data_IF_633135197875
#
_entry.id   IF_633135197875
#
_cell.length_a   1.000
_cell.length_b   1.000
_cell.length_c   1.000
_cell.angle_alpha   90.00
_cell.angle_beta   90.00
_cell.angle_gamma   90.00
#
_symmetry.space_group_name_H-M   'P 1'
#
loop_
_entity.id
_entity.type
_entity.pdbx_description
1 polymer ?
#
# COMPACT_ATOMS: atom_id res chain seq x y z
N UNK A 1 15.13 -0.61 4.79
CA UNK A 1 14.33 0.91 4.66
C UNK A 1 14.00 0.85 3.65
N UNK A 2 12.60 1.13 3.62
CA UNK A 2 11.83 1.70 2.37
C UNK A 2 11.81 2.60 1.62
N UNK A 3 12.36 2.86 0.34
CA UNK A 3 12.00 3.91 -0.48
C UNK A 3 11.80 4.16 -1.02
N UNK A 4 10.73 5.72 -1.25
CA UNK A 4 9.72 5.88 -1.89
C UNK A 4 9.87 6.70 -3.07
N UNK A 5 10.14 6.22 -3.81
CA UNK A 5 10.10 7.06 -5.64
C UNK A 5 9.66 8.24 -6.39
N UNK A 6 8.55 8.31 -5.72
CA UNK A 6 7.34 9.58 -5.94
C UNK A 6 6.91 10.39 -4.61
N UNK A 7 6.76 11.38 -4.73
CA UNK A 7 5.80 12.09 -3.57
C UNK A 7 5.25 12.99 -4.08
N UNK A 8 4.16 13.56 -3.63
CA UNK A 8 3.55 14.83 -3.66
C UNK A 8 2.72 15.37 -3.01
N UNK A 9 2.75 16.75 -2.63
CA UNK A 9 1.67 17.36 -1.77
C UNK A 9 0.50 17.55 -1.63
N UNK A 10 -0.53 17.56 -1.03
CA UNK A 10 -1.94 17.68 -0.52
C UNK A 10 -1.77 18.62 0.51
N UNK A 11 -2.94 19.49 0.73
CA UNK A 11 -2.96 20.75 2.10
C UNK A 11 -2.54 20.17 2.74
N UNK A 12 -2.81 18.68 3.78
CA UNK A 12 -2.94 18.41 4.96
C UNK A 12 -1.69 17.30 5.02
N UNK A 13 -1.19 17.11 3.76
CA UNK A 13 -0.85 15.85 4.51
C UNK A 13 1.04 15.51 3.10
N UNK A 14 1.74 15.37 3.31
CA UNK A 14 2.80 14.83 2.06
C UNK A 14 2.85 13.13 2.03
N UNK A 15 1.88 13.39 0.32
CA UNK A 15 1.99 11.59 0.28
C UNK A 15 2.72 11.03 -0.48
N UNK A 16 3.25 9.60 0.04
CA UNK A 16 4.59 9.17 0.01
C UNK A 16 4.50 7.85 -1.08
N UNK A 17 4.51 7.89 -2.20
CA UNK A 17 4.04 6.66 -3.16
C UNK A 17 4.79 5.37 -3.32
N UNK A 18 4.03 4.55 -2.86
CA UNK A 18 4.92 2.96 -3.36
C UNK A 18 4.44 1.96 -4.08
N UNK A 19 4.86 1.69 -5.27
CA UNK A 19 4.53 0.31 -5.85
C UNK A 19 4.92 -1.15 -5.06
N UNK A 20 3.68 -1.17 -4.78
CA UNK A 20 4.06 -2.64 -4.09
C UNK A 20 3.20 -4.13 -5.14
N UNK A 21 4.29 -4.68 -5.19
CA UNK A 21 4.27 -5.94 -6.23
C UNK A 21 4.54 -7.08 -5.50
N UNK A 22 3.56 -7.68 -5.13
CA UNK A 22 3.14 -9.08 -4.31
C UNK A 22 4.08 -10.26 -5.08
N UNK A 23 4.16 -9.97 -6.39
CA UNK A 23 4.33 -11.38 -7.03
C UNK A 23 3.21 -12.37 -7.23
N UNK A 24 2.07 -12.40 -7.92
CA UNK A 24 0.88 -12.70 -8.08
C UNK A 24 1.26 -14.29 -8.73
N UNK A 25 2.21 -15.04 -8.41
CA UNK A 25 2.35 -16.64 -8.75
C UNK A 25 1.95 -17.19 -7.83
N UNK A 26 2.09 -17.06 -6.67
CA UNK A 26 2.16 -17.97 -5.20
C UNK A 26 1.31 -17.21 -3.78
N UNK A 27 0.55 -18.11 -3.39
CA UNK A 27 0.27 -17.28 -2.06
C UNK A 27 0.55 -17.35 -0.85
N UNK A 28 1.93 -17.95 -0.85
CA UNK A 28 2.83 -17.62 0.15
C UNK A 28 3.60 -16.32 -0.09
N UNK A 29 3.78 -15.89 -1.03
CA UNK A 29 4.90 -15.29 -1.85
C UNK A 29 3.59 -13.92 -1.13
N UNK A 30 2.26 -13.64 -1.82
CA UNK A 30 1.52 -12.86 -1.77
C UNK A 30 1.52 -12.35 0.14
N UNK A 31 1.53 -13.25 0.95
CA UNK A 31 1.12 -13.17 2.72
C UNK A 31 1.91 -12.77 2.86
N UNK A 32 3.71 -13.88 2.47
CA UNK A 32 4.87 -12.59 3.14
C UNK A 32 5.49 -11.55 2.97
N UNK A 33 4.88 -10.89 1.74
CA UNK A 33 5.10 -9.55 1.06
C UNK A 33 4.20 -8.93 2.19
N UNK A 34 2.77 -8.93 2.38
CA UNK A 34 2.50 -8.06 2.43
C UNK A 34 2.54 -7.75 4.25
N UNK A 35 3.06 -9.03 4.81
CA UNK A 35 3.59 -8.96 6.28
C UNK A 35 4.59 -8.07 6.58
N UNK A 36 5.67 -8.44 5.62
CA UNK A 36 6.56 -7.40 5.29
C UNK A 36 6.43 -6.29 5.22
N UNK A 37 5.67 -5.37 4.39
CA UNK A 37 5.27 -4.32 4.38
C UNK A 37 4.43 -3.68 5.38
N UNK A 38 3.39 -4.35 6.33
CA UNK A 38 2.69 -4.23 7.05
C UNK A 38 3.80 -3.73 8.59
N UNK A 39 4.72 -4.58 8.58
CA UNK A 39 5.87 -4.38 9.63
C UNK A 39 6.85 -2.79 9.68
N UNK A 40 6.95 -2.52 8.05
CA UNK A 40 7.43 -1.79 7.83
C UNK A 40 7.17 -0.29 7.60
N UNK A 41 5.60 -0.53 7.40
CA UNK A 41 4.50 0.55 8.01
C UNK A 41 4.28 1.04 9.19
N UNK A 42 3.86 -0.16 9.89
CA UNK A 42 4.15 0.02 11.35
C UNK A 42 4.94 0.69 11.87
N UNK A 43 6.27 0.39 11.96
CA UNK A 43 7.20 1.07 12.51
C UNK A 43 7.77 2.24 12.06
N UNK A 44 6.55 2.80 11.02
CA UNK A 44 7.42 4.04 10.24
C UNK A 44 5.72 5.15 10.54
N UNK A 45 4.72 4.28 11.91
CA UNK A 45 3.60 4.88 12.36
C UNK A 45 4.05 6.69 12.98
N UNK A 46 4.66 6.50 13.98
CA UNK A 46 4.99 7.31 14.76
C UNK A 46 5.32 8.45 13.81
N UNK A 47 6.33 7.80 12.80
CA UNK A 47 7.05 9.32 11.87
C UNK A 47 5.82 9.90 11.52
N UNK A 48 5.41 9.02 10.73
CA UNK A 48 4.27 9.88 9.88
C UNK A 48 2.78 10.68 10.36
N UNK A 49 2.93 10.54 11.44
CA UNK A 49 2.26 10.92 12.66
C UNK A 49 2.54 12.19 12.96
N UNK A 50 4.03 12.48 13.23
CA UNK A 50 4.49 13.80 13.37
C UNK A 50 4.44 14.61 12.60
N UNK A 51 5.14 13.63 11.13
CA UNK A 51 5.03 14.74 10.03
C UNK A 51 4.13 14.83 8.76
N UNK A 52 2.45 14.24 9.70
CA UNK A 52 2.05 14.33 8.52
C UNK A 52 2.01 14.10 7.63
N UNK A 53 2.80 12.32 7.27
CA UNK A 53 3.07 11.69 5.84
C UNK A 53 1.55 11.00 5.85
N UNK A 54 1.51 10.58 4.65
CA UNK A 54 0.32 9.07 3.87
C UNK A 54 1.56 8.56 3.21
N UNK A 55 1.02 7.43 3.49
CA UNK A 55 1.53 5.98 2.29
C UNK A 55 0.45 5.65 1.44
N UNK A 56 0.92 6.22 0.18
CA UNK A 56 -0.14 5.78 -1.05
C UNK A 56 0.66 4.42 -1.83
N UNK A 57 0.01 3.24 -1.81
CA UNK A 57 0.56 1.65 -2.03
C UNK A 57 -0.09 1.63 -3.59
N UNK A 58 0.96 1.20 -4.94
CA UNK A 58 -0.09 0.93 -6.05
C UNK A 58 0.47 -0.52 -6.06
N UNK A 59 -1.15 -0.88 -6.22
CA UNK A 59 -1.20 -2.65 -5.88
C UNK A 59 -1.57 -2.91 -7.07
N UNK A 60 -1.12 -4.20 -7.59
CA UNK A 60 -1.89 -4.65 -8.76
C UNK A 60 -2.36 -6.61 -8.31
N UNK A 61 -3.62 -6.22 -9.01
CA UNK A 61 -4.88 -7.04 -9.13
C UNK A 61 -3.93 -8.19 -9.67
N UNK A 62 -4.26 -9.76 -8.91
CA UNK A 62 -4.01 -10.68 -10.05
C UNK A 62 -4.94 -11.36 -10.93
N UNK A 63 -4.32 -12.03 -11.85
CA UNK A 63 -5.00 -12.54 -12.72
C UNK A 63 -5.55 -13.71 -12.53
N UNK A 64 -4.80 -15.02 -11.82
CA UNK A 64 -5.25 -15.79 -11.60
C UNK A 64 -6.38 -15.90 -10.29
N UNK A 65 -7.83 -15.97 -10.64
CA UNK A 65 -8.72 -16.30 -9.38
C UNK A 65 -8.47 -17.46 -8.22
N UNK A 66 -7.67 -18.14 -8.13
CA UNK A 66 -7.26 -18.88 -6.79
C UNK A 66 -6.69 -17.98 -5.62
N UNK A 67 -5.52 -16.73 -6.46
CA UNK A 67 -4.99 -15.85 -5.41
C UNK A 67 -6.12 -14.84 -4.82
N UNK A 68 -7.51 -14.50 -5.28
CA UNK A 68 -8.20 -13.57 -5.13
C UNK A 68 -8.41 -13.47 -3.93
N UNK A 69 -8.90 -14.29 -2.71
CA UNK A 69 -8.57 -14.15 -1.02
C UNK A 69 -7.88 -13.94 -0.53
N UNK A 70 -6.70 -14.70 -0.74
CA UNK A 70 -5.31 -14.24 -0.62
C UNK A 70 -4.63 -12.85 -0.86
N UNK A 71 -5.13 -12.20 -2.12
CA UNK A 71 -4.85 -10.80 -2.29
C UNK A 71 -5.15 -9.93 -1.24
N UNK A 72 -6.67 -10.16 -1.29
CA UNK A 72 -7.77 -9.28 -0.62
C UNK A 72 -7.56 -9.52 0.94
N UNK A 73 -6.79 -10.55 1.68
CA UNK A 73 -6.58 -10.48 2.95
C UNK A 73 -5.31 -9.99 3.15
N UNK A 74 -4.37 -9.63 2.00
CA UNK A 74 -3.08 -8.80 2.44
C UNK A 74 -3.40 -7.55 1.63
N UNK A 75 -4.42 -6.70 1.19
CA UNK A 75 -5.16 -5.76 1.20
C UNK A 75 -5.30 -5.15 2.57
N UNK A 76 -6.27 -6.05 2.97
CA UNK A 76 -6.99 -5.44 4.58
C UNK A 76 -5.65 -5.71 5.65
N UNK A 77 -5.07 -6.76 5.69
CA UNK A 77 -3.63 -6.61 6.35
C UNK A 77 -3.05 -4.99 6.49
N UNK A 78 -2.10 -4.72 4.84
CA UNK A 78 -1.76 -3.39 4.90
C UNK A 78 -2.71 -2.17 5.06
N UNK A 79 -4.15 -2.15 4.83
CA UNK A 79 -4.98 -1.57 5.74
C UNK A 79 -4.78 -0.94 6.94
N UNK A 80 -4.36 -1.81 7.76
CA UNK A 80 -4.30 -1.84 9.51
C UNK A 80 -3.35 -0.45 10.13
N UNK A 81 -1.87 -0.29 9.36
CA UNK A 81 -1.73 1.00 9.96
C UNK A 81 -2.32 2.73 9.54
N UNK A 82 -2.67 3.22 10.08
CA UNK A 82 -3.25 4.62 10.41
C UNK A 82 -3.24 5.44 9.09
N UNK A 83 -1.67 5.52 8.34
CA UNK A 83 -1.57 6.43 7.07
C UNK A 83 -1.17 5.78 6.11
N UNK A 84 -2.04 4.45 5.73
CA UNK A 84 -1.64 3.47 4.37
C UNK A 84 -2.50 4.16 3.40
N UNK A 85 -2.44 4.08 2.70
CA UNK A 85 -4.03 4.21 1.29
C UNK A 85 -3.54 2.90 0.43
N UNK A 86 -3.94 1.54 0.61
CA UNK A 86 -3.76 0.87 -0.48
C UNK A 86 -4.35 1.31 -2.05
N UNK A 87 -4.56 1.27 -3.16
CA UNK A 87 -4.71 1.78 -3.99
C UNK A 87 -4.62 0.71 -4.88
N UNK A 88 -5.45 -0.13 -5.50
CA UNK A 88 -5.80 -1.10 -6.68
C UNK A 88 -5.93 -0.48 -7.63
N UNK A 89 -5.20 -0.39 -8.38
CA UNK A 89 -5.19 0.32 -10.18
C UNK A 89 -6.38 -0.45 -10.98
N UNK A 90 -6.76 0.26 -12.33
CA UNK A 90 -7.44 1.82 -11.89
C UNK A 90 -9.09 1.94 -12.11
N UNK A 91 -9.82 2.10 -10.86
CA UNK A 91 -11.09 3.23 -11.07
C UNK A 91 -11.05 3.51 -9.39
N UNK A 92 -11.16 4.62 -9.60
CA UNK A 92 -12.07 5.88 -8.66
C UNK A 92 -11.33 6.80 -7.92
N UNK A 93 -10.37 6.87 -7.48
CA UNK A 93 -9.72 7.30 -6.48
C UNK A 93 -8.88 8.09 -7.15
N UNK A 94 -7.49 8.63 -7.97
CA UNK A 94 -6.42 8.70 -8.14
C UNK A 94 -7.28 9.79 -9.33
N UNK A 95 -8.40 10.79 -9.76
CA UNK A 95 -8.72 11.87 -10.20
C UNK A 95 -9.93 12.30 -10.39
N UNK A 96 -10.37 11.60 -9.21
CA UNK A 96 -11.51 12.90 -9.08
C UNK A 96 -11.58 14.22 -8.32
N UNK A 97 -10.33 15.10 -8.07
CA UNK A 97 -10.33 16.49 -7.70
C UNK A 97 -9.16 16.65 -8.53
N UNK A 98 -9.41 17.24 -9.95
CA UNK A 98 -8.64 17.82 -10.28
C UNK A 98 -9.78 18.97 -11.54
#
# INVERSE_FOLDING_TARGET
MVKFDVAWRSKDALHLVKPVSFDLSRQDVITRKAYQYYGQFLDLEDVATENNYAFDLLLAKPRNRNLFKTYDNAIRLLEKPNRVHPADCPTGYLFSQA
#
